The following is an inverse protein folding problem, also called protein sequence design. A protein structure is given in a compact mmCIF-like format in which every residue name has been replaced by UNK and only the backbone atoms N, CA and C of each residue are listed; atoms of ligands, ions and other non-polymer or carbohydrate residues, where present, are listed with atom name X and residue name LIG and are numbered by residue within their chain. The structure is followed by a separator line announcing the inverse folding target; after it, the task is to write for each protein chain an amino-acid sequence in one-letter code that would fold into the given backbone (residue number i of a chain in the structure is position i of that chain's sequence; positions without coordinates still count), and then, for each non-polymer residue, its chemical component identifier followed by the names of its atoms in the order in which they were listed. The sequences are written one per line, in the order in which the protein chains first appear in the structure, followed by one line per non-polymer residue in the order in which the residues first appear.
data_IF_317377684193
#
_entry.id   IF_317377684193
#
_cell.length_a   1.000
_cell.length_b   1.000
_cell.length_c   1.000
_cell.angle_alpha   90.00
_cell.angle_beta   90.00
_cell.angle_gamma   90.00
#
_symmetry.space_group_name_H-M   'P 1'
#
loop_
_entity.id
_entity.type
_entity.pdbx_description
1 polymer ?
#
# COMPACT_ATOMS: atom_id res chain seq x y z
N UNK A 1 4.56 8.52 13.62
CA UNK A 1 5.72 8.55 12.52
C UNK A 1 5.32 10.22 11.92
N UNK A 2 4.13 10.31 11.43
CA UNK A 2 3.81 11.58 10.03
C UNK A 2 2.81 12.54 11.23
N UNK A 3 2.47 12.09 12.57
CA UNK A 3 1.32 12.87 13.31
C UNK A 3 1.79 14.64 12.95
N UNK A 4 2.98 14.71 13.20
CA UNK A 4 3.75 16.43 13.19
C UNK A 4 4.12 16.81 12.03
N UNK A 5 3.69 15.80 10.58
CA UNK A 5 4.06 16.72 9.19
C UNK A 5 2.91 16.77 8.83
N UNK A 6 3.13 17.67 7.57
CA UNK A 6 2.05 18.58 6.74
C UNK A 6 1.84 17.04 5.87
N UNK A 7 0.86 17.09 5.84
CA UNK A 7 -0.27 16.32 5.57
C UNK A 7 -1.23 17.04 4.58
N UNK A 8 -0.84 17.28 3.15
CA UNK A 8 -1.77 17.70 2.27
C UNK A 8 -1.26 17.02 0.80
N UNK A 9 -2.70 16.74 0.06
CA UNK A 9 -2.40 16.41 -1.61
C UNK A 9 -1.91 14.62 -1.42
N UNK A 10 -0.29 14.45 -1.40
CA UNK A 10 -0.11 13.46 -1.52
C UNK A 10 1.12 13.08 -0.20
N UNK A 11 0.82 11.72 -0.01
CA UNK A 11 1.96 11.22 1.02
C UNK A 11 2.75 10.02 0.44
N UNK A 12 3.68 9.63 0.13
CA UNK A 12 4.14 8.56 -0.13
C UNK A 12 5.13 7.73 0.94
N UNK A 13 4.40 6.38 1.50
CA UNK A 13 5.16 5.66 2.45
C UNK A 13 6.08 4.42 1.94
N UNK A 14 5.76 3.88 0.56
CA UNK A 14 6.70 2.99 -0.50
C UNK A 14 6.71 3.88 -1.80
N UNK A 15 8.13 3.74 -2.54
CA UNK A 15 8.42 4.14 -3.19
C UNK A 15 9.66 3.03 -3.90
N UNK A 16 9.56 1.98 -5.04
CA UNK A 16 10.40 1.24 -5.57
C UNK A 16 11.69 2.11 -6.05
N UNK A 17 11.30 3.18 -6.63
CA UNK A 17 13.11 3.79 -7.01
C UNK A 17 13.48 4.36 -6.37
N UNK A 18 13.12 4.70 -5.26
CA UNK A 18 14.07 5.56 -3.92
C UNK A 18 15.10 5.01 -3.63
N UNK A 19 15.97 5.80 -3.00
CA UNK A 19 17.21 4.85 -2.86
C UNK A 19 17.10 3.91 -1.65
N UNK A 20 16.27 3.70 -0.20
CA UNK A 20 16.29 3.02 0.62
C UNK A 20 14.22 2.63 0.47
N UNK A 21 13.72 2.02 -0.30
CA UNK A 21 12.36 2.39 -0.62
C UNK A 21 11.54 1.40 1.09
N UNK A 22 12.43 0.65 1.69
CA UNK A 22 12.16 -0.04 2.82
C UNK A 22 12.66 0.93 4.40
N UNK A 23 12.87 1.69 4.13
CA UNK A 23 13.48 2.54 5.08
C UNK A 23 12.81 2.50 6.32
N UNK A 24 11.53 3.11 6.23
CA UNK A 24 10.37 2.82 7.60
C UNK A 24 9.54 1.53 7.57
N UNK A 25 9.93 0.78 7.12
CA UNK A 25 9.15 -0.77 7.29
C UNK A 25 10.22 -2.17 7.62
N UNK A 26 9.43 -2.84 8.08
CA UNK A 26 9.94 -4.13 8.98
C UNK A 26 9.56 -5.16 8.00
N UNK A 27 10.51 -6.30 8.26
CA UNK A 27 10.59 -6.82 6.90
C UNK A 27 10.64 -8.05 7.94
N UNK A 28 9.55 -9.21 7.80
CA UNK A 28 9.43 -10.61 7.61
C UNK A 28 9.32 -11.50 6.73
N UNK A 29 10.44 -12.78 6.73
CA UNK A 29 10.44 -13.64 5.92
C UNK A 29 10.81 -14.83 5.83
N UNK A 30 9.92 -15.65 5.69
CA UNK A 30 10.11 -17.34 5.82
C UNK A 30 9.54 -18.08 4.54
N UNK A 31 10.84 -18.88 4.23
CA UNK A 31 10.87 -19.33 2.75
C UNK A 31 10.32 -18.61 1.66
N UNK A 32 10.88 -17.53 1.46
CA UNK A 32 10.33 -15.98 0.45
C UNK A 32 11.95 -15.20 0.52
N UNK A 33 11.47 -14.55 -0.38
CA UNK A 33 12.55 -13.38 -0.75
C UNK A 33 11.53 -11.78 -1.15
N UNK A 34 12.31 -11.12 -0.53
CA UNK A 34 11.92 -9.57 -0.57
C UNK A 34 13.27 -9.00 -1.50
N UNK A 35 13.00 -9.05 -3.04
CA UNK A 35 14.11 -7.86 -3.56
C UNK A 35 13.35 -7.20 -4.38
N UNK A 36 14.84 -6.00 -4.87
CA UNK A 36 14.29 -5.17 -6.12
C UNK A 36 14.82 -5.56 -7.32
N UNK A 37 13.38 -5.58 -8.37
CA UNK A 37 13.61 -6.20 -9.86
C UNK A 37 13.26 -5.51 -11.18
N UNK A 38 13.34 -5.34 -12.17
CA UNK A 38 12.77 -4.71 -13.31
C UNK A 38 11.52 -6.12 -13.75
N UNK A 39 10.34 -5.09 -13.30
CA UNK A 39 9.63 -5.84 -14.11
C UNK A 39 9.02 -5.40 -15.33
N UNK A 40 9.20 -6.29 -16.31
CA UNK A 40 8.66 -6.41 -18.03
C UNK A 40 7.28 -5.67 -18.19
N UNK A 41 6.26 -5.79 -17.76
CA UNK A 41 5.50 -5.27 -18.09
C UNK A 41 5.20 -4.00 -18.07
N UNK A 42 6.29 -2.61 -16.94
CA UNK A 42 6.35 -1.71 -16.88
C UNK A 42 7.46 -1.02 -17.28
N UNK A 43 8.84 -1.93 -17.49
CA UNK A 43 9.77 -1.16 -17.54
C UNK A 43 10.82 -0.86 -16.74
N UNK A 44 10.35 -1.24 -15.23
CA UNK A 44 11.13 -0.14 -14.05
C UNK A 44 11.45 -1.08 -12.99
N UNK A 45 12.10 -0.62 -12.35
CA UNK A 45 12.05 -1.58 -11.17
C UNK A 45 11.19 -1.34 -10.06
N UNK A 46 10.71 -2.52 -9.40
CA UNK A 46 9.65 -2.93 -8.67
C UNK A 46 10.01 -3.06 -7.66
N UNK A 47 9.51 -3.32 -6.01
CA UNK A 47 9.82 -4.64 -5.10
C UNK A 47 8.82 -5.78 -5.13
N UNK A 48 9.72 -6.94 -5.44
CA UNK A 48 8.82 -7.79 -5.19
C UNK A 48 8.76 -8.82 -3.61
N UNK A 49 7.39 -9.36 -3.40
CA UNK A 49 7.93 -9.82 -2.19
C UNK A 49 6.70 -10.97 -2.31
N UNK A 50 7.79 -12.40 -2.79
CA UNK A 50 7.33 -13.65 -2.71
C UNK A 50 7.76 -14.88 -1.84
N UNK A 51 6.71 -15.61 -1.27
CA UNK A 51 6.86 -16.52 0.03
C UNK A 51 6.07 -17.83 -0.26
N UNK A 52 6.35 -18.99 -0.02
CA UNK A 52 6.07 -20.14 0.10
C UNK A 52 4.43 -20.15 0.72
N UNK A 53 4.18 -19.23 2.10
CA UNK A 53 3.13 -18.99 2.99
C UNK A 53 2.86 -17.78 2.68
N UNK A 54 1.86 -16.95 2.41
CA UNK A 54 1.39 -15.31 2.31
C UNK A 54 1.53 -14.74 3.39
N UNK A 55 0.94 -15.63 4.68
CA UNK A 55 0.93 -15.15 6.51
C UNK A 55 2.47 -14.88 7.04
N UNK A 56 3.21 -15.45 6.58
CA UNK A 56 4.53 -15.91 6.76
C UNK A 56 5.76 -14.91 6.33
N UNK A 57 5.30 -14.12 5.41
CA UNK A 57 5.67 -13.39 4.73
C UNK A 57 5.35 -11.97 4.25
N UNK A 58 6.08 -10.82 5.07
CA UNK A 58 5.12 -9.18 4.99
C UNK A 58 6.14 -8.10 4.99
N UNK A 59 5.76 -7.34 4.72
CA UNK A 59 6.26 -6.04 5.05
C UNK A 59 5.61 -5.14 5.86
N UNK A 60 5.57 -4.44 6.89
CA UNK A 60 4.83 -3.65 7.92
C UNK A 60 5.40 -2.50 8.41
N UNK A 61 4.56 -1.19 8.21
CA UNK A 61 4.84 -0.02 8.41
C UNK A 61 4.09 0.93 9.47
N UNK A 62 4.49 1.17 10.50
CA UNK A 62 6.10 1.13 10.46
C UNK A 62 6.70 0.12 11.22
N UNK A 63 8.14 0.49 10.92
CA UNK A 63 9.31 -0.77 11.42
C UNK A 63 9.21 -1.24 13.03
N UNK A 64 8.67 0.02 13.75
CA UNK A 64 8.73 -0.05 15.00
C UNK A 64 7.08 -0.37 15.32
N UNK A 65 7.04 -1.25 15.90
CA UNK A 65 5.45 -2.28 16.57
C UNK A 65 5.18 -1.54 17.40
N UNK A 66 5.77 -0.87 18.39
CA UNK A 66 4.78 0.10 19.38
C UNK A 66 4.73 1.47 18.84
N UNK A 67 5.67 2.13 17.40
CA UNK A 67 5.59 3.16 16.79
C UNK A 67 3.89 2.50 15.90
N UNK A 68 2.97 3.78 15.24
CA UNK A 68 2.17 4.52 14.57
C UNK A 68 2.51 5.47 13.35
N UNK A 69 1.85 5.23 12.31
CA UNK A 69 2.12 6.14 11.11
C UNK A 69 1.21 7.56 11.65
N UNK A 70 0.31 7.68 11.82
CA UNK A 70 -0.41 8.94 12.32
C UNK A 70 -0.91 9.46 11.25
N UNK A 71 -1.75 8.86 10.08
CA UNK A 71 -1.81 9.39 9.06
C UNK A 71 -3.05 9.67 8.87
N UNK A 72 -3.42 11.19 8.71
CA UNK A 72 -4.88 11.91 8.78
C UNK A 72 -5.53 12.08 7.37
N UNK A 73 -5.12 11.56 6.31
CA UNK A 73 -5.28 11.12 4.98
C UNK A 73 -6.00 10.07 4.71
N UNK A 74 -7.44 10.35 3.74
CA UNK A 74 -8.68 9.62 4.04
C UNK A 74 -8.40 8.61 2.62
N UNK A 75 -7.71 8.76 1.62
CA UNK A 75 -7.50 7.37 0.50
C UNK A 75 -6.20 6.59 0.91
N UNK A 76 -6.17 5.76 0.89
CA UNK A 76 -5.39 4.97 0.49
C UNK A 76 -5.02 4.45 -0.83
N UNK A 77 -4.02 4.86 -1.42
CA UNK A 77 -3.75 4.18 -3.02
C UNK A 77 -2.44 3.24 -2.73
N UNK A 78 -2.72 1.90 -3.38
CA UNK A 78 -1.44 0.97 -3.70
C UNK A 78 -1.73 0.73 -5.15
N UNK A 79 -0.03 0.85 -5.77
CA UNK A 79 -0.06 0.08 -7.28
C UNK A 79 0.87 -1.07 -7.21
N UNK A 80 0.20 -2.04 -6.82
CA UNK A 80 0.13 -3.44 -6.98
C UNK A 80 0.26 -4.49 -8.27
N UNK A 81 1.09 -5.44 -8.32
CA UNK A 81 1.02 -6.58 -9.75
C UNK A 81 1.03 -8.09 -8.44
N UNK A 82 -0.60 -7.98 -8.99
CA UNK A 82 -0.73 -9.81 -7.80
C UNK A 82 -0.20 -10.92 -8.66
N UNK A 83 0.82 -11.67 -8.16
CA UNK A 83 1.85 -12.70 -9.01
C UNK A 83 0.83 -14.08 -8.96
N UNK A 84 -0.70 -13.99 -9.06
CA UNK A 84 -1.26 -15.28 -9.10
C UNK A 84 -1.59 -15.98 -8.02
N UNK A 85 -0.77 -15.93 -6.68
CA UNK A 85 -1.23 -16.42 -5.94
C UNK A 85 -2.12 -15.55 -4.56
N UNK A 86 -2.24 -15.78 -3.57
CA UNK A 86 -3.62 -14.75 -2.97
C UNK A 86 -2.40 -14.19 -2.22
N UNK A 87 -2.91 -12.59 -2.64
CA UNK A 87 -2.44 -11.57 -2.27
C UNK A 87 -3.34 -10.78 -0.82
N UNK A 88 -2.97 -10.43 -0.08
CA UNK A 88 -3.66 -9.74 0.80
C UNK A 88 -2.50 -8.64 1.58
N UNK A 89 -3.67 -7.70 1.88
CA UNK A 89 -2.83 -6.23 2.85
C UNK A 89 -3.59 -6.34 4.15
N UNK A 90 -3.17 -5.38 5.54
CA UNK A 90 -3.82 -5.14 6.50
C UNK A 90 -3.52 -3.45 6.38
N UNK A 91 -4.79 -2.79 7.13
CA UNK A 91 -4.67 -1.62 7.62
C UNK A 91 -5.07 -1.61 8.99
N UNK A 92 -4.40 -1.13 9.85
CA UNK A 92 -5.16 -0.09 10.74
C UNK A 92 -5.40 0.88 11.21
N UNK A 93 -6.69 1.26 11.27
CA UNK A 93 -7.20 2.55 11.53
C UNK A 93 -7.63 2.61 12.85
N UNK A 94 -7.47 3.93 13.69
CA UNK A 94 -8.07 4.50 14.75
C UNK A 94 -9.28 5.34 14.10
N UNK A 95 -10.56 4.97 15.30
CA UNK A 95 -11.90 5.84 14.68
C UNK A 95 -12.03 6.46 16.37
N UNK A 96 -12.98 7.72 15.59
CA UNK A 96 -13.66 8.63 16.71
C UNK A 96 -14.03 7.97 18.20
N UNK A 97 -14.36 7.06 18.34
CA UNK A 97 -14.59 6.02 19.84
C UNK A 97 -13.04 5.58 20.22
N UNK A 98 -12.02 5.79 19.56
CA UNK A 98 -10.69 5.55 20.22
C UNK A 98 -10.59 3.84 20.32
N UNK A 99 -11.02 3.75 18.95
CA UNK A 99 -11.22 1.99 19.27
C UNK A 99 -10.11 1.74 17.81
N UNK A 100 -9.30 0.82 17.95
CA UNK A 100 -8.17 0.58 16.86
C UNK A 100 -9.07 -0.38 15.69
N UNK A 101 -9.34 -0.36 14.61
CA UNK A 101 -10.04 -1.45 13.50
C UNK A 101 -8.93 -1.64 12.68
N UNK A 102 -9.07 -2.82 12.19
CA UNK A 102 -8.56 -3.44 11.28
C UNK A 102 -9.21 -3.88 10.29
N UNK A 103 -9.12 -3.84 8.98
CA UNK A 103 -9.66 -3.57 7.30
C UNK A 103 -8.31 -4.98 6.80
N UNK A 104 -8.75 -5.95 6.56
CA UNK A 104 -7.64 -6.80 5.99
C UNK A 104 -8.77 -7.03 4.41
N UNK A 105 -8.03 -6.71 3.12
CA UNK A 105 -8.67 -7.08 1.82
C UNK A 105 -7.55 -8.10 1.28
N UNK A 106 -8.10 -9.09 0.63
CA UNK A 106 -7.75 -10.47 -0.09
C UNK A 106 -8.01 -10.61 -1.28
N UNK A 107 -7.56 -11.10 -2.35
CA UNK A 107 -7.74 -11.33 -3.91
C UNK A 107 -8.63 -11.49 -4.05
N UNK A 108 -10.09 -11.65 -4.05
CA UNK A 108 -11.25 -11.87 -4.82
C UNK A 108 -11.22 -11.37 -5.87
N UNK A 109 -10.65 -10.03 -6.33
CA UNK A 109 -10.98 -9.43 -7.61
C UNK A 109 -9.85 -8.40 -8.04
N UNK A 110 -9.23 -8.80 -7.71
CA UNK A 110 -7.97 -8.19 -8.95
C UNK A 110 -8.26 -8.49 -10.38
N UNK A 111 -7.68 -7.66 -11.51
CA UNK A 111 -7.85 -7.91 -12.64
C UNK A 111 -6.21 -8.36 -12.62
N UNK A 112 -5.86 -9.11 -14.30
CA UNK A 112 -4.80 -10.25 -14.36
C UNK A 112 -3.65 -8.86 -14.51
N UNK A 113 -2.71 -8.22 -14.02
CA UNK A 113 -1.15 -7.46 -14.23
C UNK A 113 -1.81 -6.87 -13.27
N UNK A 114 -0.72 -5.20 -13.75
CA UNK A 114 -0.57 -4.28 -12.79
C UNK A 114 -2.50 -3.39 -12.13
N UNK A 115 -2.40 -3.52 -11.23
CA UNK A 115 -3.42 -2.47 -10.34
C UNK A 115 -3.33 -1.31 -9.52
N UNK A 116 -4.27 -0.75 -9.54
CA UNK A 116 -4.18 0.90 -9.16
C UNK A 116 -5.54 0.50 -7.63
N UNK A 117 -5.25 0.37 -6.25
CA UNK A 117 -6.29 -0.11 -5.48
C UNK A 117 -6.24 1.32 -5.06
N UNK A 118 -7.65 1.49 -4.92
CA UNK A 118 -7.86 2.58 -4.17
C UNK A 118 -9.23 2.38 -2.87
N UNK A 119 -8.36 3.29 -1.50
CA UNK A 119 -9.83 2.74 -0.50
C UNK A 119 -9.70 4.27 0.13
N UNK A 120 -11.17 4.43 0.36
CA UNK A 120 -11.36 5.44 1.18
C UNK A 120 -12.27 5.37 2.65
N UNK A 121 -10.45 5.10 3.32
CA UNK A 121 -10.79 5.21 4.65
C UNK A 121 -11.90 5.51 5.22
N UNK A 122 -12.41 6.67 4.91
CA UNK A 122 -13.31 7.66 6.15
C UNK A 122 -14.69 6.62 5.76
N UNK A 123 -15.00 6.26 4.71
CA UNK A 123 -16.43 5.43 4.24
C UNK A 123 -16.32 3.89 4.12
N UNK A 124 -15.18 3.38 4.55
CA UNK A 124 -15.25 2.52 5.09
C UNK A 124 -15.40 1.79 6.20
N UNK A 125 -14.57 3.17 7.29
CA UNK A 125 -14.87 2.88 8.84
C UNK A 125 -16.05 3.02 8.90
N UNK A 126 -16.83 4.29 8.05
CA UNK A 126 -18.35 4.79 8.07
C UNK A 126 -19.48 3.45 8.77
N UNK A 127 -18.64 2.94 7.15
CA UNK A 127 -20.31 1.86 6.29
C UNK A 127 -19.74 0.26 7.58
N UNK A 128 -18.58 0.02 7.40
CA UNK A 128 -18.44 -0.86 8.80
C UNK A 128 -18.84 -1.03 10.21
N UNK A 129 -18.34 0.63 10.34
CA UNK A 129 -18.75 0.17 12.29
C UNK A 129 -19.82 2.00 12.62
N UNK A 130 -19.90 2.69 11.61
CA UNK A 130 -20.84 3.70 12.14
C UNK A 130 -19.81 4.81 12.75
N UNK A 131 -18.64 4.58 12.53
CA UNK A 131 -17.66 5.59 13.40
C UNK A 131 -17.14 6.40 12.37
N UNK A 132 -16.45 7.87 12.72
CA UNK A 132 -15.82 8.30 11.72
C UNK A 132 -13.92 7.87 11.74
N UNK A 133 -13.60 7.85 10.55
CA UNK A 133 -11.83 7.55 10.54
C UNK A 133 -11.27 9.11 11.24
N UNK A 134 -10.50 8.88 12.06
CA UNK A 134 -9.39 9.45 12.33
C UNK A 134 -7.66 9.82 11.75
N UNK A 135 -7.74 8.36 11.77
CA UNK A 135 -5.99 7.87 11.57
C UNK A 135 -5.53 6.82 11.07
N UNK A 136 -4.75 6.26 10.39
CA UNK A 136 -3.74 5.19 10.04
C UNK A 136 -3.13 4.71 11.16
N UNK A 137 -2.52 3.60 11.65
CA UNK A 137 -2.35 3.15 12.24
C UNK A 137 -0.79 2.47 11.75
N UNK A 138 -0.86 1.42 11.03
CA UNK A 138 -0.28 0.90 10.37
C UNK A 138 -0.78 0.47 8.78
N UNK A 139 0.20 -0.52 8.17
CA UNK A 139 -0.11 -0.65 6.72
C UNK A 139 0.80 -2.24 6.77
N UNK A 140 0.28 -3.21 6.24
CA UNK A 140 0.68 -4.51 6.44
C UNK A 140 0.76 -5.23 5.14
N UNK A 141 1.46 -5.17 4.16
CA UNK A 141 1.39 -6.03 2.71
C UNK A 141 2.37 -7.70 2.48
N UNK A 142 1.30 -8.34 2.53
CA UNK A 142 1.99 -9.74 2.64
C UNK A 142 2.44 -10.25 1.22
N UNK A 143 3.06 -11.32 0.80
CA UNK A 143 3.94 -11.83 -0.25
C UNK A 143 2.88 -12.23 -1.03
N UNK A 144 3.29 -12.66 -2.33
CA UNK A 144 2.97 -12.80 -3.80
C UNK A 144 2.44 -11.66 -4.60
N UNK A 145 3.15 -10.43 -4.28
CA UNK A 145 2.85 -9.47 -4.76
C UNK A 145 3.78 -8.49 -5.43
N UNK A 146 3.88 -7.48 -6.33
CA UNK A 146 4.79 -6.72 -7.12
C UNK A 146 4.56 -5.47 -6.36
N UNK A 147 5.07 -4.64 -5.69
CA UNK A 147 4.84 -3.18 -5.58
C UNK A 147 5.94 -1.76 -5.99
N UNK A 148 5.10 -0.89 -6.65
CA UNK A 148 5.30 -0.09 -7.40
C UNK A 148 5.47 1.02 -6.53
N UNK A 149 3.89 1.28 -5.77
CA UNK A 149 4.19 2.98 -4.92
C UNK A 149 3.20 2.13 -3.93
N UNK A 150 3.26 2.89 -2.43
CA UNK A 150 1.87 2.92 -1.59
C UNK A 150 1.89 4.54 -1.03
N UNK A 151 0.66 5.16 -1.05
CA UNK A 151 1.08 6.48 -1.17
C UNK A 151 -0.85 7.06 -0.12
N UNK A 152 -0.67 8.00 0.48
CA UNK A 152 -2.04 8.48 0.89
C UNK A 152 -2.54 10.10 -0.05
N UNK A 153 -4.11 10.44 -0.26
CA UNK A 153 -4.27 11.28 -0.87
C UNK A 153 -5.39 12.18 -0.12
N UNK A 154 -5.61 13.34 0.08
CA UNK A 154 -6.82 13.98 0.55
C UNK A 154 -8.21 14.08 -0.48
N UNK A 155 -7.87 12.84 -1.44
CA UNK A 155 -9.00 13.23 -2.55
C UNK A 155 -8.64 12.29 -3.47
N UNK A 156 -9.42 11.80 -4.16
CA UNK A 156 -9.17 10.88 -5.30
C UNK A 156 -8.83 11.66 -6.37
N UNK A 157 -7.61 11.68 -7.37
CA UNK A 157 -7.20 12.48 -8.10
C UNK A 157 -7.11 11.69 -9.78
N UNK A 158 -7.75 11.91 -10.58
CA UNK A 158 -7.64 11.50 -12.04
C UNK A 158 -6.49 11.18 -12.88
N UNK A 159 -5.87 10.50 -13.45
CA UNK A 159 -4.68 10.25 -14.07
C UNK A 159 -4.45 11.64 -14.77
N UNK A 160 -5.54 12.44 -15.05
CA UNK A 160 -4.78 13.62 -15.85
C UNK A 160 -4.28 14.40 -14.72
N UNK A 161 -4.65 14.45 -13.30
CA UNK A 161 -3.72 15.35 -12.38
C UNK A 161 -2.78 14.58 -11.58
N UNK A 162 -2.87 13.38 -12.18
CA UNK A 162 -1.77 13.18 -10.75
C UNK A 162 -0.22 13.52 -11.58
N UNK A 163 0.72 13.63 -10.34
CA UNK A 163 1.96 14.16 -10.80
C UNK A 163 2.81 12.93 -12.09
N UNK A 164 3.73 12.95 -12.87
CA UNK A 164 4.30 12.06 -13.40
C UNK A 164 4.69 10.77 -12.46
N UNK A 165 5.08 11.14 -11.20
CA UNK A 165 5.41 10.04 -10.49
C UNK A 165 4.96 9.25 -9.78
N UNK A 166 3.74 9.42 -9.79
CA UNK A 166 2.72 9.09 -8.97
C UNK A 166 1.41 8.00 -10.26
N UNK A 167 2.27 8.47 -12.00
CA UNK A 167 1.04 7.79 -12.74
C UNK A 167 2.07 6.47 -12.99
N UNK A 168 1.24 5.28 -13.41
CA UNK A 168 1.45 3.72 -13.92
C UNK A 168 1.14 3.93 -15.54
N UNK A 169 2.84 4.01 -15.90
CA UNK A 169 2.97 3.74 -17.43
C UNK A 169 3.42 2.63 -17.76
N UNK A 170 2.34 1.98 -18.76
CA UNK A 170 2.24 0.54 -19.11
C UNK A 170 3.09 1.39 -20.64
N UNK A 171 4.26 0.62 -21.42
CA UNK A 171 4.56 0.92 -22.31
C UNK A 171 3.39 -0.18 -22.95
N UNK A 172 3.05 1.02 -24.51
CA UNK A 172 2.43 0.48 -25.82
C UNK A 172 2.73 -0.89 -26.02
N UNK A 173 2.06 -1.77 -26.23
CA UNK A 173 2.18 -2.84 -26.73
C UNK A 173 2.06 -2.51 -28.28
N UNK A 174 3.83 -2.87 -28.34
CA UNK A 174 3.82 -2.94 -30.08
C UNK A 174 3.06 -4.19 -30.48
N UNK A 175 2.09 -4.01 -31.13
CA UNK A 175 1.36 -4.70 -32.38
C UNK A 175 2.34 -5.40 -33.06
#
# INVERSE_FOLDING_TARGET
MFKNTFQSGFLSILYSLGSKPLQIWDKEVVDGHIKRLQDDDIQSNVLEIVGSNVQSTYITCPADPTATLGIKLPFLVLIVKSMKKYFTFEIHVLDDKNVRRRFRASNFQLDEGWNQIQLNLTDLTRRAYGTNYVETLRVQVHASCRLRRIYFSDRLYSEEELPPEFKLYLPMQKA
#
